data_IF_831731374094
#
_entry.id   IF_831731374094
#
_cell.length_a   1.000
_cell.length_b   1.000
_cell.length_c   1.000
_cell.angle_alpha   90.00
_cell.angle_beta   90.00
_cell.angle_gamma   90.00
#
_symmetry.space_group_name_H-M   'P 1'
#
loop_
_entity.id
_entity.type
_entity.pdbx_description
1 polymer ?
#
# COMPACT_ATOMS: atom_id res chain seq x y z
N UNK A 1 9.23 17.03 -13.24
CA UNK A 1 8.78 17.94 -13.46
C UNK A 1 6.85 17.74 -13.15
N UNK A 2 6.95 17.06 -13.81
CA UNK A 2 5.07 15.59 -14.04
C UNK A 2 5.18 15.84 -12.77
N UNK A 3 6.02 14.25 -12.16
CA UNK A 3 5.97 13.91 -11.00
C UNK A 3 5.98 14.87 -9.60
N UNK A 4 6.00 15.75 -9.85
CA UNK A 4 5.47 16.95 -8.47
C UNK A 4 4.23 17.46 -8.85
N UNK A 5 3.70 17.13 -10.11
CA UNK A 5 2.04 17.26 -10.48
C UNK A 5 1.40 16.56 -10.02
N UNK A 6 1.78 15.21 -9.99
CA UNK A 6 1.12 14.03 -9.18
C UNK A 6 1.59 13.51 -7.73
N UNK A 7 2.40 13.98 -7.35
CA UNK A 7 2.39 14.64 -5.89
C UNK A 7 1.59 15.88 -5.27
N UNK A 8 1.21 16.78 -5.78
CA UNK A 8 -0.02 17.35 -5.23
C UNK A 8 -1.45 17.01 -5.58
N UNK A 9 -1.18 16.58 -6.59
CA UNK A 9 -2.55 15.78 -6.90
C UNK A 9 -3.19 13.91 -5.26
N UNK A 10 -2.04 13.34 -5.67
CA UNK A 10 -1.89 12.65 -4.31
C UNK A 10 -2.17 12.95 -2.84
N UNK A 11 -1.48 14.50 -2.63
CA UNK A 11 -1.55 14.90 -1.40
C UNK A 11 -3.39 15.47 -1.51
N UNK A 12 -3.86 16.01 -2.37
CA UNK A 12 -5.38 16.33 -2.06
C UNK A 12 -6.16 15.32 -1.74
N UNK A 13 -5.97 14.00 -2.47
CA UNK A 13 -5.98 13.13 -3.17
C UNK A 13 -6.25 12.31 -1.74
N UNK A 14 -5.06 11.81 -0.88
CA UNK A 14 -5.35 11.85 0.64
C UNK A 14 -6.11 12.41 1.39
N UNK A 15 -6.03 13.73 1.72
CA UNK A 15 -6.82 14.76 2.27
C UNK A 15 -8.46 14.12 1.95
N UNK A 16 -8.89 14.02 0.67
CA UNK A 16 -10.34 13.97 0.51
C UNK A 16 -10.55 12.48 1.43
N UNK A 17 -9.35 11.14 0.72
CA UNK A 17 -9.81 10.06 1.14
C UNK A 17 -9.98 9.28 2.69
N UNK A 18 -9.24 10.78 3.41
CA UNK A 18 -9.46 10.87 5.14
C UNK A 18 -10.89 11.46 5.26
N UNK A 19 -11.60 12.50 4.78
CA UNK A 19 -12.75 13.39 4.67
C UNK A 19 -13.24 12.09 4.61
N UNK A 20 -13.82 11.54 3.47
CA UNK A 20 -14.43 10.70 2.46
C UNK A 20 -14.83 9.55 3.98
N UNK A 21 -13.80 8.91 4.39
CA UNK A 21 -13.61 7.92 4.87
C UNK A 21 -13.97 8.35 6.28
N UNK A 22 -14.50 9.52 7.05
CA UNK A 22 -14.48 10.02 8.53
C UNK A 22 -15.36 9.82 9.23
N UNK A 23 -16.62 8.91 8.84
CA UNK A 23 -17.68 8.39 9.84
C UNK A 23 -16.86 6.87 10.28
N UNK A 24 -16.62 6.39 9.04
CA UNK A 24 -16.31 5.15 9.55
C UNK A 24 -14.82 5.01 10.27
N UNK A 25 -13.89 6.07 10.28
CA UNK A 25 -12.92 6.18 11.04
C UNK A 25 -13.30 6.56 12.60
N UNK A 26 -13.88 7.49 12.55
CA UNK A 26 -14.48 7.85 13.98
C UNK A 26 -15.37 6.45 14.77
N UNK A 27 -16.01 5.55 14.05
CA UNK A 27 -16.91 4.68 14.53
C UNK A 27 -15.74 3.51 14.80
N UNK A 28 -14.54 3.25 14.14
CA UNK A 28 -13.56 2.29 14.56
C UNK A 28 -12.82 2.74 15.45
N UNK A 29 -12.33 4.07 15.66
CA UNK A 29 -11.49 4.66 16.89
C UNK A 29 -12.87 4.61 18.01
N UNK A 30 -13.85 4.66 17.91
CA UNK A 30 -14.99 4.29 19.24
C UNK A 30 -14.65 2.91 19.63
N UNK A 31 -15.50 2.34 18.65
CA UNK A 31 -15.22 0.55 19.02
C UNK A 31 -13.93 -0.31 19.61
N UNK A 32 -12.86 0.44 18.97
CA UNK A 32 -11.68 0.05 19.78
C UNK A 32 -11.08 1.06 21.18
N UNK A 33 -11.60 1.83 21.34
CA UNK A 33 -11.65 2.52 22.66
C UNK A 33 -12.51 1.71 23.66
N UNK A 34 -13.77 1.63 23.31
CA UNK A 34 -14.52 0.90 23.89
C UNK A 34 -14.54 -0.83 24.10
N UNK A 35 -13.66 -1.86 23.24
CA UNK A 35 -13.38 -2.98 23.48
C UNK A 35 -12.39 -2.57 24.72
N UNK A 36 -11.31 -1.53 24.16
CA UNK A 36 -10.17 -1.76 25.28
C UNK A 36 -10.51 -1.46 26.81
N UNK A 37 -12.12 -0.71 27.06
CA UNK A 37 -12.46 -0.51 28.68
C UNK A 37 -13.45 -1.36 28.99
N UNK A 38 -14.38 -2.37 27.75
CA UNK A 38 -14.74 -3.57 28.33
C UNK A 38 -14.29 -4.67 28.96
N UNK A 39 -12.87 -4.70 28.98
CA UNK A 39 -12.04 -5.97 29.00
C UNK A 39 -12.45 -6.22 30.91
N UNK A 40 -13.45 -6.40 31.36
CA UNK A 40 -14.11 -7.00 32.79
C UNK A 40 -15.10 -8.06 32.23
N UNK A 41 -13.84 -9.37 32.39
CA UNK A 41 -14.76 -10.37 33.07
C UNK A 41 -14.95 -12.29 32.45
N UNK A 42 -14.64 -12.50 33.28
CA UNK A 42 -14.59 -13.85 33.10
C UNK A 42 -14.21 -15.19 32.16
N UNK A 43 -13.76 -15.96 33.02
CA UNK A 43 -13.41 -17.42 32.41
C UNK A 43 -14.68 -18.60 31.79
N UNK A 44 -14.93 -18.25 30.02
CA UNK A 44 -15.80 -19.16 29.99
C UNK A 44 -14.78 -20.18 29.01
N UNK A 45 -15.04 -21.47 29.36
CA UNK A 45 -14.65 -22.58 28.14
C UNK A 45 -14.79 -22.00 26.79
N UNK A 46 -13.53 -21.40 25.65
CA UNK A 46 -13.67 -21.05 25.02
C UNK A 46 -13.49 -22.46 23.71
N UNK A 47 -14.13 -22.71 23.02
CA UNK A 47 -14.15 -23.31 21.46
C UNK A 47 -12.77 -22.67 20.75
N UNK A 48 -12.10 -24.45 20.57
CA UNK A 48 -10.89 -24.38 20.21
C UNK A 48 -11.10 -22.90 19.08
N UNK A 49 -11.62 -22.64 18.25
CA UNK A 49 -11.63 -21.70 17.03
C UNK A 49 -12.13 -19.84 17.46
N UNK A 50 -12.18 -19.72 19.09
CA UNK A 50 -12.28 -18.47 19.52
C UNK A 50 -10.95 -18.37 20.70
N UNK A 51 -10.05 -19.14 20.60
CA UNK A 51 -9.32 -19.20 21.52
C UNK A 51 -8.68 -17.82 20.54
N UNK A 52 -8.00 -16.40 21.24
CA UNK A 52 -7.08 -15.69 20.89
C UNK A 52 -5.82 -15.06 21.92
N UNK A 53 -5.11 -14.58 21.33
CA UNK A 53 -3.71 -14.29 22.29
C UNK A 53 -4.56 -13.52 23.43
N UNK A 54 -4.12 -13.53 24.65
CA UNK A 54 -4.67 -12.53 25.44
C UNK A 54 -3.86 -11.27 25.52
N UNK A 55 -4.87 -10.18 25.43
CA UNK A 55 -4.53 -9.13 25.35
C UNK A 55 -3.42 -8.24 25.75
N UNK A 56 -3.11 -8.99 27.38
CA UNK A 56 -2.37 -8.98 28.41
C UNK A 56 -0.54 -8.80 27.80
N UNK A 57 -0.37 -10.06 27.15
CA UNK A 57 0.72 -10.16 26.51
C UNK A 57 0.80 -9.51 25.21
N UNK A 58 -0.25 -9.10 24.10
CA UNK A 58 0.07 -8.21 23.15
C UNK A 58 0.53 -6.88 23.66
N UNK A 59 -0.23 -5.94 24.18
CA UNK A 59 0.23 -4.94 25.24
C UNK A 59 1.47 -5.02 25.71
N UNK A 60 1.87 -5.98 26.56
CA UNK A 60 3.48 -6.13 27.13
C UNK A 60 4.84 -6.71 26.24
N UNK A 61 3.90 -7.14 25.06
CA UNK A 61 4.77 -7.60 23.90
C UNK A 61 5.51 -6.40 22.81
N UNK A 62 4.05 -5.52 22.62
CA UNK A 62 4.49 -4.31 21.98
C UNK A 62 5.26 -3.39 22.96
N UNK A 63 4.95 -3.22 24.06
CA UNK A 63 5.25 -2.30 25.03
C UNK A 63 6.72 -2.20 25.03
N UNK A 64 7.49 -3.65 24.95
CA UNK A 64 8.91 -3.98 24.78
C UNK A 64 9.39 -3.64 23.46
N UNK A 65 9.10 -3.78 22.13
CA UNK A 65 9.17 -3.35 20.87
C UNK A 65 9.29 -1.73 20.62
N UNK A 66 8.09 -1.25 21.61
CA UNK A 66 8.61 0.74 21.48
C UNK A 66 10.37 0.59 22.16
N UNK A 67 10.92 -0.28 22.90
CA UNK A 67 12.38 -0.05 23.32
C UNK A 67 12.99 0.17 21.96
N UNK A 68 13.65 -0.59 21.59
CA UNK A 68 14.61 -0.82 20.22
C UNK A 68 14.24 -0.24 19.11
N UNK A 69 13.10 0.42 19.22
CA UNK A 69 12.62 1.26 18.22
C UNK A 69 12.98 3.21 18.63
N UNK A 70 12.66 3.43 19.91
CA UNK A 70 13.09 4.53 20.72
C UNK A 70 14.98 4.64 20.06
N UNK A 71 15.58 3.10 20.26
CA UNK A 71 17.03 3.53 20.46
C UNK A 71 17.30 3.84 19.26
N UNK A 72 16.47 3.23 17.83
CA UNK A 72 16.73 3.71 16.47
C UNK A 72 16.47 5.33 16.36
N UNK A 73 15.44 5.82 17.27
CA UNK A 73 15.30 6.97 16.88
C UNK A 73 16.22 8.11 17.70
N UNK A 74 16.73 7.80 18.77
CA UNK A 74 17.44 8.36 19.44
C UNK A 74 18.90 8.20 18.54
N UNK A 75 19.37 6.98 17.82
CA UNK A 75 20.41 7.15 17.24
C UNK A 75 20.69 8.26 15.69
N UNK A 76 19.59 8.06 15.23
CA UNK A 76 19.55 8.87 14.07
C UNK A 76 19.15 10.33 14.02
N UNK A 77 18.41 10.47 15.07
CA UNK A 77 17.76 11.93 15.56
C UNK A 77 19.22 13.00 16.91
N UNK A 78 19.62 12.23 17.70
CA UNK A 78 20.79 12.73 18.31
C UNK A 78 20.39 13.63 19.30
N UNK A 79 19.09 13.34 19.70
CA UNK A 79 17.89 14.32 20.85
C UNK A 79 17.30 13.46 21.36
N UNK A 80 17.19 13.34 22.65
CA UNK A 80 16.25 12.44 23.80
C UNK A 80 15.11 13.03 23.77
N UNK A 81 14.64 14.31 24.15
CA UNK A 81 13.03 14.45 24.42
C UNK A 81 12.29 14.54 23.07
N UNK A 82 13.03 14.98 21.97
CA UNK A 82 12.19 14.57 20.77
C UNK A 82 12.18 13.14 20.24
N UNK A 83 13.08 12.42 20.46
CA UNK A 83 13.13 10.67 20.02
C UNK A 83 12.17 10.41 21.22
N UNK A 84 12.07 10.81 22.28
CA UNK A 84 10.59 10.32 23.15
C UNK A 84 9.40 10.78 22.81
N UNK A 85 9.36 11.71 22.44
CA UNK A 85 8.18 12.40 21.65
C UNK A 85 7.81 11.54 20.59
N UNK A 86 8.86 11.18 19.75
CA UNK A 86 8.70 10.25 18.35
C UNK A 86 8.01 8.93 18.42
N UNK A 87 8.56 8.33 19.87
CA UNK A 87 8.00 7.45 20.06
C UNK A 87 6.34 7.35 20.43
N UNK A 88 6.18 8.38 21.25
CA UNK A 88 4.60 8.44 21.95
C UNK A 88 3.80 8.99 20.85
N UNK A 89 4.30 9.35 19.75
CA UNK A 89 3.48 9.95 18.55
C UNK A 89 3.30 8.58 18.49
N UNK A 90 4.20 7.92 17.67
CA UNK A 90 4.13 6.72 16.99
C UNK A 90 3.02 5.45 17.59
N UNK A 91 3.32 5.28 18.92
CA UNK A 91 2.21 4.55 19.67
C UNK A 91 1.13 4.71 19.78
N UNK A 92 1.19 5.90 19.77
CA UNK A 92 -0.30 6.48 19.94
C UNK A 92 -1.22 6.42 18.44
N UNK A 93 -0.08 6.83 17.65
CA UNK A 93 -1.19 7.03 16.12
C UNK A 93 -0.88 5.12 15.36
N UNK A 94 0.29 4.61 15.75
CA UNK A 94 0.32 3.07 14.95
C UNK A 94 -1.04 2.69 15.69
N UNK A 95 -1.24 2.73 17.13
CA UNK A 95 -2.59 1.78 17.85
C UNK A 95 -4.35 2.33 16.99
N UNK A 96 -4.22 3.81 17.13
CA UNK A 96 -5.29 4.36 16.08
C UNK A 96 -5.68 4.06 14.85
N UNK A 97 -4.42 3.87 13.88
CA UNK A 97 -4.55 3.24 12.90
C UNK A 97 -4.48 2.42 12.16
N UNK A 98 -3.70 1.14 13.60
CA UNK A 98 -4.47 -0.06 13.35
C UNK A 98 -5.41 -0.35 13.25
N UNK A 99 -6.40 0.05 14.48
CA UNK A 99 -7.83 -0.03 14.81
C UNK A 99 -8.51 0.16 13.39
N UNK A 100 -7.96 1.23 12.51
CA UNK A 100 -8.76 1.82 11.41
C UNK A 100 -8.86 0.57 10.58
N UNK A 101 -7.42 0.62 10.19
CA UNK A 101 -7.12 -0.46 9.20
C UNK A 101 -7.35 -1.89 9.23
N UNK A 102 -7.61 -2.19 10.40
CA UNK A 102 -8.47 -3.23 10.42
C UNK A 102 -9.58 -3.31 10.30
N UNK A 103 -10.66 -2.41 11.03
CA UNK A 103 -12.06 -2.25 10.65
C UNK A 103 -12.49 -2.02 9.05
N UNK A 104 -11.77 -1.13 8.22
CA UNK A 104 -11.32 -0.64 6.95
C UNK A 104 -11.18 -2.04 5.84
N UNK A 105 -10.42 -2.63 6.39
CA UNK A 105 -10.13 -4.27 5.69
C UNK A 105 -11.44 -5.17 5.75
N UNK A 106 -11.66 -5.23 7.32
CA UNK A 106 -13.14 -6.16 7.26
C UNK A 106 -14.34 -6.05 6.58
N UNK A 107 -14.20 -4.55 6.34
CA UNK A 107 -15.78 -3.89 5.58
C UNK A 107 -15.62 -3.83 4.32
N UNK A 108 -14.07 -3.55 3.92
CA UNK A 108 -14.12 -3.22 1.99
C UNK A 108 -13.13 -3.94 1.49
N UNK A 109 -12.29 -4.95 2.29
CA UNK A 109 -10.72 -5.40 1.50
C UNK A 109 -9.89 -4.88 1.88
N UNK A 110 -8.92 -5.73 1.86
CA UNK A 110 -7.20 -5.20 2.05
C UNK A 110 -7.02 -4.46 0.63
N UNK A 111 -7.25 -4.76 -0.22
CA UNK A 111 -7.38 -3.95 -1.58
C UNK A 111 -7.69 -2.27 -1.76
N UNK A 112 -8.95 -2.32 -0.98
CA UNK A 112 -9.70 -0.81 -0.60
C UNK A 112 -9.16 -0.18 0.69
N UNK A 113 -8.35 -1.00 1.91
CA UNK A 113 -8.07 -0.14 2.87
C UNK A 113 -7.29 0.88 2.52
N UNK A 114 -7.80 2.07 3.12
CA UNK A 114 -7.28 3.29 2.75
C UNK A 114 -5.73 3.35 3.76
N UNK A 115 -4.61 2.89 3.51
CA UNK A 115 -3.11 2.56 3.91
C UNK A 115 -2.86 3.77 3.77
N UNK A 116 -2.57 4.05 2.41
CA UNK A 116 -1.89 5.16 1.62
C UNK A 116 -2.43 6.56 2.27
N UNK A 117 -3.60 6.99 2.97
CA UNK A 117 -4.14 8.17 3.11
C UNK A 117 -3.68 8.36 4.49
N UNK A 118 -3.67 6.86 5.50
CA UNK A 118 -3.61 7.22 6.95
C UNK A 118 -1.76 7.66 6.84
N UNK A 119 -1.52 6.65 6.08
CA UNK A 119 0.58 6.96 6.13
C UNK A 119 0.69 8.24 5.80
N UNK A 120 0.47 9.25 4.46
CA UNK A 120 0.33 10.36 4.52
C UNK A 120 -0.29 11.30 5.45
N UNK A 121 -1.32 10.99 6.52
CA UNK A 121 -1.85 11.52 7.41
C UNK A 121 -0.71 11.71 8.70
N UNK A 122 -0.30 10.31 8.81
CA UNK A 122 0.70 10.03 9.83
C UNK A 122 1.91 10.91 9.75
N UNK A 123 2.42 10.99 8.73
CA UNK A 123 3.80 11.89 8.09
C UNK A 123 3.76 13.59 8.46
N UNK A 124 1.87 13.93 7.42
CA UNK A 124 1.72 15.19 8.28
C UNK A 124 1.76 15.62 9.33
N UNK A 125 0.73 14.94 10.51
CA UNK A 125 0.69 15.75 11.84
C UNK A 125 1.45 15.50 12.04
N UNK A 126 2.88 14.48 11.91
CA UNK A 126 3.99 14.43 12.99
C UNK A 126 5.13 15.35 12.45
N UNK A 127 4.82 15.44 11.16
CA UNK A 127 5.76 16.63 10.65
C UNK A 127 5.50 18.22 11.17
N UNK A 128 4.36 18.34 11.37
CA UNK A 128 3.86 19.63 11.80
C UNK A 128 4.04 20.04 13.14
N UNK A 129 3.57 18.21 14.16
CA UNK A 129 3.52 18.77 15.33
C UNK A 129 5.54 18.74 16.21
N UNK A 130 6.19 18.35 15.17
CA UNK A 130 7.76 18.00 15.06
C UNK A 130 8.04 19.34 14.78
N UNK A 131 7.77 20.39 13.51
CA UNK A 131 8.35 21.34 13.35
C UNK A 131 7.70 22.49 14.15
N UNK A 132 6.64 22.57 14.64
CA UNK A 132 6.08 22.99 15.94
C UNK A 132 6.99 23.33 17.15
N UNK A 133 7.59 22.19 16.99
CA UNK A 133 8.79 22.23 18.43
C UNK A 133 9.49 22.53 18.42
N UNK A 134 10.81 21.97 17.05
CA UNK A 134 11.82 21.77 17.05
C UNK A 134 11.90 23.27 15.44
N UNK A 135 11.09 23.73 15.11
CA UNK A 135 11.45 24.93 14.21
C UNK A 135 11.21 24.27 13.00
N UNK A 136 10.92 25.17 11.79
CA UNK A 136 10.92 24.31 10.76
C UNK A 136 12.32 24.05 9.70
N UNK A 137 13.43 24.55 11.02
CA UNK A 137 14.62 24.47 10.24
C UNK A 137 15.77 23.23 10.60
N UNK A 138 14.77 23.04 11.62
CA UNK A 138 15.65 21.22 12.33
C UNK A 138 16.25 20.20 10.98
N UNK A 139 17.07 20.24 10.70
CA UNK A 139 17.62 19.46 9.39
C UNK A 139 16.95 17.95 10.10
N UNK A 140 17.08 17.46 10.94
CA UNK A 140 16.23 15.91 11.16
C UNK A 140 14.54 15.59 11.04
N UNK A 141 14.21 17.00 11.09
CA UNK A 141 12.68 16.89 11.03
C UNK A 141 11.98 16.51 10.18
N UNK A 142 12.15 16.53 8.70
CA UNK A 142 11.68 16.06 7.56
C UNK A 142 11.91 13.67 7.49
N UNK A 143 12.90 13.61 8.34
CA UNK A 143 13.76 12.32 8.37
C UNK A 143 12.65 11.78 9.35
N UNK A 144 12.45 12.38 10.86
CA UNK A 144 11.63 12.22 11.94
C UNK A 144 10.65 11.61 11.59
N UNK A 145 9.52 12.75 10.56
CA UNK A 145 8.14 12.20 10.31
C UNK A 145 7.92 11.42 9.76
N UNK A 146 8.80 11.01 8.74
CA UNK A 146 9.18 9.76 7.86
C UNK A 146 9.24 8.65 8.89
N UNK A 147 10.26 8.53 9.81
CA UNK A 147 10.32 7.28 10.48
C UNK A 147 9.08 7.15 11.16
N UNK A 148 8.52 7.84 12.21
CA UNK A 148 7.35 7.66 12.17
C UNK A 148 5.85 6.97 11.43
N UNK A 149 6.15 7.63 10.40
CA UNK A 149 5.23 7.35 8.85
C UNK A 149 5.50 5.61 8.49
N UNK A 150 6.61 5.37 8.46
CA UNK A 150 6.70 4.24 8.33
C UNK A 150 6.36 3.11 8.89
N UNK A 151 6.39 3.11 10.72
CA UNK A 151 6.13 2.54 11.75
C UNK A 151 4.73 2.37 11.51
N UNK A 152 3.91 3.60 12.13
CA UNK A 152 2.59 3.67 11.65
C UNK A 152 1.73 3.32 10.14
N UNK A 153 2.65 3.37 9.33
CA UNK A 153 2.26 2.45 7.88
C UNK A 153 2.54 0.65 7.95
N UNK A 154 3.45 0.50 8.79
CA UNK A 154 3.62 -1.41 8.72
C UNK A 154 2.70 -1.61 9.79
N UNK A 155 2.14 -0.85 10.79
CA UNK A 155 1.25 -1.16 11.80
C UNK A 155 0.13 -1.45 11.45
N UNK A 156 -0.71 -0.38 10.43
CA UNK A 156 -2.15 -0.32 9.92
C UNK A 156 -1.51 -1.90 8.98
N UNK A 157 -1.02 -1.92 7.76
CA UNK A 157 -0.74 -2.63 6.94
C UNK A 157 -1.02 -3.96 7.35
N UNK A 158 -0.50 -4.59 8.37
CA UNK A 158 -0.06 -5.69 9.33
C UNK A 158 -1.16 -6.44 9.51
N UNK A 159 -2.06 -4.87 10.23
CA UNK A 159 -3.27 -5.11 11.29
C UNK A 159 -4.72 -5.36 10.24
N UNK A 160 -4.47 -4.75 8.94
CA UNK A 160 -5.48 -4.84 7.66
C UNK A 160 -5.54 -6.51 7.48
N UNK A 161 -4.04 -7.18 7.50
CA UNK A 161 -4.13 -8.29 6.89
C UNK A 161 -4.18 -9.22 7.86
N UNK A 162 -3.58 -8.72 8.85
CA UNK A 162 -4.38 -9.71 10.25
C UNK A 162 -5.92 -9.62 9.88
N UNK A 163 -6.52 -9.11 9.73
CA UNK A 163 -8.24 -9.11 9.72
C UNK A 163 -8.62 -9.97 9.03
N UNK A 164 -7.97 -9.83 7.63
CA UNK A 164 -8.10 -10.90 6.35
C UNK A 164 -7.67 -11.95 6.70
N UNK A 165 -6.78 -12.56 7.46
CA UNK A 165 -6.28 -13.66 7.29
C UNK A 165 -6.79 -14.67 8.76
N UNK A 166 -7.68 -14.00 9.59
CA UNK A 166 -8.67 -14.13 10.57
C UNK A 166 -10.03 -14.05 10.47
N UNK A 167 -10.45 -13.88 9.25
CA UNK A 167 -11.56 -13.96 8.40
C UNK A 167 -11.38 -15.06 7.75
N UNK A 168 -10.41 -15.27 7.57
CA UNK A 168 -10.35 -16.68 6.50
C UNK A 168 -9.84 -18.25 7.45
N UNK A 169 -9.47 -17.47 8.29
CA UNK A 169 -8.97 -18.40 9.32
C UNK A 169 -10.57 -18.84 10.11
N UNK A 170 -11.23 -17.99 10.59
CA UNK A 170 -12.95 -18.40 10.98
C UNK A 170 -13.93 -18.92 9.92
N UNK A 171 -13.98 -19.04 8.67
CA UNK A 171 -14.48 -19.46 7.61
C UNK A 171 -13.81 -21.11 7.69
N UNK A 172 -12.50 -21.25 7.73
CA UNK A 172 -11.74 -22.69 7.68
C UNK A 172 -12.13 -23.28 9.10
N UNK A 173 -12.33 -22.52 9.89
CA UNK A 173 -12.15 -23.72 11.67
C UNK A 173 -11.25 -23.31 11.58
N UNK A 174 -9.89 -22.38 11.94
CA UNK A 174 -8.74 -22.22 12.50
C UNK A 174 -8.41 -21.55 13.66
N UNK A 175 -7.40 -21.25 14.72
CA UNK A 175 -7.42 -21.33 16.18
C UNK A 175 -6.88 -20.10 15.86
N UNK A 176 -7.50 -18.50 16.48
CA UNK A 176 -6.73 -17.03 15.80
C UNK A 176 -5.53 -17.21 16.55
N UNK A 177 -4.93 -17.74 17.56
CA UNK A 177 -4.08 -17.68 18.17
C UNK A 177 -2.76 -18.14 17.44
N UNK A 178 -2.91 -19.34 16.67
CA UNK A 178 -2.09 -20.30 15.97
C UNK A 178 -1.51 -19.38 14.80
N UNK A 179 -2.83 -18.80 14.02
CA UNK A 179 -2.95 -17.69 13.04
C UNK A 179 -1.63 -16.84 13.51
N UNK A 180 -2.19 -15.48 14.54
CA UNK A 180 -1.12 -14.64 14.80
C UNK A 180 0.83 -14.83 15.31
N UNK A 181 0.44 -15.95 15.66
CA UNK A 181 1.85 -16.63 16.28
C UNK A 181 2.50 -17.16 14.83
N UNK A 182 1.95 -17.46 13.89
CA UNK A 182 2.62 -17.86 12.33
C UNK A 182 2.48 -16.13 11.42
N UNK A 183 1.99 -15.19 11.78
CA UNK A 183 2.07 -14.21 11.27
C UNK A 183 3.38 -13.43 12.04
N UNK A 184 3.32 -13.68 12.61
CA UNK A 184 4.84 -12.87 13.88
C UNK A 184 6.09 -13.60 13.34
N UNK A 185 6.19 -15.31 12.93
CA UNK A 185 7.06 -15.74 12.35
C UNK A 185 7.04 -15.29 10.80
N UNK A 186 6.15 -14.99 10.05
CA UNK A 186 6.22 -14.31 8.61
C UNK A 186 6.98 -12.86 8.84
N UNK A 187 6.24 -12.47 10.09
CA UNK A 187 7.17 -10.48 9.77
C UNK A 187 8.51 -11.04 10.14
N UNK A 188 9.07 -11.15 11.08
CA UNK A 188 10.65 -12.22 11.30
C UNK A 188 11.23 -12.24 10.22
N UNK A 189 10.86 -13.67 9.59
CA UNK A 189 11.10 -14.09 8.11
C UNK A 189 11.71 -12.83 7.23
N UNK A 190 10.24 -12.05 6.77
CA UNK A 190 9.95 -10.88 5.77
C UNK A 190 11.32 -9.85 6.60
N UNK A 191 11.40 -9.42 7.47
CA UNK A 191 12.40 -8.47 7.62
C UNK A 191 13.47 -8.94 7.55
N UNK A 192 14.48 -10.27 8.28
CA UNK A 192 15.43 -10.72 7.42
C UNK A 192 15.95 -10.66 6.43
N UNK A 193 14.87 -11.22 5.29
CA UNK A 193 15.02 -11.21 3.65
C UNK A 193 14.81 -9.99 3.43
N UNK A 194 14.29 -8.79 3.79
CA UNK A 194 14.38 -7.34 3.33
C UNK A 194 15.56 -6.65 3.12
N UNK A 195 16.14 -6.29 4.48
CA UNK A 195 17.34 -5.70 4.26
C UNK A 195 18.57 -6.25 3.42
N UNK A 196 19.03 -7.58 3.20
CA UNK A 196 19.84 -8.08 2.17
C UNK A 196 19.01 -7.82 0.47
N UNK A 197 17.79 -8.17 0.77
CA UNK A 197 17.42 -7.69 -1.19
C UNK A 197 17.52 -5.65 -1.26
N UNK A 198 17.12 -5.29 -0.08
CA UNK A 198 17.29 -4.01 -0.61
C UNK A 198 18.75 -3.75 -0.69
N UNK A 199 19.68 -4.05 0.02
CA UNK A 199 21.03 -3.89 0.15
C UNK A 199 21.68 -3.95 -1.52
N UNK A 200 20.82 -5.25 -1.79
CA UNK A 200 21.51 -5.70 -3.03
C UNK A 200 20.94 -5.35 -4.15
N UNK A 201 20.06 -4.43 -4.23
CA UNK A 201 19.22 -3.48 -5.04
C UNK A 201 19.69 -2.22 -5.27
N UNK A 202 20.00 -1.61 -4.18
CA UNK A 202 21.11 -0.78 -3.77
C UNK A 202 22.13 -0.35 -4.16
N UNK A 203 22.96 -1.49 -3.86
CA UNK A 203 24.40 -1.72 -4.47
C UNK A 203 24.08 -1.57 -6.24
N UNK A 204 23.38 -2.87 -6.78
CA UNK A 204 23.35 -3.07 -8.16
C UNK A 204 22.54 -1.54 -8.83
N UNK A 205 21.44 -1.14 -8.59
CA UNK A 205 20.91 -0.11 -9.45
C UNK A 205 20.71 0.94 -8.87
N UNK A 206 21.17 1.57 -7.18
CA UNK A 206 20.58 2.96 -6.54
C UNK A 206 19.29 3.20 -6.92
N UNK A 207 18.76 2.65 -5.29
CA UNK A 207 17.43 3.09 -5.12
C UNK A 207 17.48 4.69 -5.80
N UNK A 208 16.12 5.12 -6.37
CA UNK A 208 15.75 6.54 -6.78
C UNK A 208 16.26 6.84 -8.04
N UNK A 209 17.54 6.04 -8.59
CA UNK A 209 17.68 6.25 -9.72
C UNK A 209 16.83 6.27 -10.85
N UNK A 210 17.69 6.24 -11.42
CA UNK A 210 16.57 6.45 -13.16
C UNK A 210 16.47 4.83 -13.26
N UNK A 211 17.30 4.08 -13.02
CA UNK A 211 17.13 2.47 -13.38
C UNK A 211 16.23 1.40 -12.45
N UNK A 212 16.17 2.06 -10.91
CA UNK A 212 15.11 1.60 -9.99
C UNK A 212 14.76 2.96 -9.15
N UNK A 213 13.45 3.72 -10.08
CA UNK A 213 12.89 4.64 -9.38
C UNK A 213 12.70 4.17 -8.03
N UNK A 214 12.25 5.04 -6.92
CA UNK A 214 11.54 5.34 -6.08
C UNK A 214 10.42 5.87 -5.90
N UNK A 215 9.19 5.77 -6.61
CA UNK A 215 8.43 7.00 -6.49
C UNK A 215 7.67 7.35 -4.91
N UNK A 216 7.23 5.92 -4.35
CA UNK A 216 6.50 6.56 -3.19
C UNK A 216 7.51 7.11 -2.29
N UNK A 217 9.09 6.82 -1.98
CA UNK A 217 9.72 7.48 -1.32
C UNK A 217 9.95 8.93 -1.61
N UNK A 218 10.08 9.12 -2.76
CA UNK A 218 9.77 10.82 -3.17
C UNK A 218 8.87 11.17 -2.82
N UNK A 219 8.15 10.95 -2.85
CA UNK A 219 6.46 11.65 -2.53
C UNK A 219 6.93 12.12 -1.06
N UNK A 220 6.94 10.69 -0.09
CA UNK A 220 7.14 11.10 1.16
C UNK A 220 8.37 11.99 1.59
N UNK A 221 9.03 11.85 0.71
CA UNK A 221 9.87 12.72 1.31
C UNK A 221 9.33 14.36 0.92
N UNK A 222 9.18 14.47 -0.54
CA UNK A 222 8.69 15.58 -0.75
C UNK A 222 7.72 16.24 0.49
N UNK A 223 6.70 15.48 0.96
CA UNK A 223 5.65 15.72 1.98
C UNK A 223 6.71 16.23 3.20
N UNK A 224 7.23 15.47 3.70
CA UNK A 224 8.43 16.05 4.97
C UNK A 224 8.99 17.24 4.59
N UNK A 225 9.61 17.33 3.66
CA UNK A 225 10.91 18.57 3.09
C UNK A 225 9.99 19.41 2.84
N UNK A 226 8.56 19.55 2.59
CA UNK A 226 7.88 20.61 2.46
C UNK A 226 7.31 21.20 3.53
N UNK A 227 7.39 20.49 4.97
CA UNK A 227 7.17 21.47 6.45
C UNK A 227 8.38 22.07 6.78
N UNK A 228 9.35 20.90 6.35
CA UNK A 228 10.73 21.74 6.88
C UNK A 228 11.42 23.22 6.55
N UNK A 229 10.90 23.69 5.54
CA UNK A 229 11.37 24.67 4.45
C UNK A 229 11.79 24.24 3.32
N UNK A 230 11.72 23.26 2.98
CA UNK A 230 12.47 22.30 1.53
C UNK A 230 12.25 23.17 0.60
N UNK A 231 13.26 23.43 -0.96
CA UNK A 231 12.75 23.84 -2.16
C UNK A 231 12.33 22.99 -3.16
N UNK A 232 11.15 23.46 -2.56
CA UNK A 232 9.88 22.44 -3.55
C UNK A 232 9.54 23.33 -4.60
N UNK A 233 8.92 22.96 -5.69
CA UNK A 233 8.89 23.71 -6.88
C UNK A 233 6.76 23.57 -6.61
N UNK A 234 6.60 24.46 -5.51
CA UNK A 234 5.36 24.83 -5.24
C UNK A 234 4.28 24.79 -5.95
N UNK A 235 4.33 26.27 -6.83
CA UNK A 235 4.30 26.49 -8.12
C UNK A 235 3.29 24.84 -8.64
N UNK A 236 4.12 24.21 -8.79
CA UNK A 236 3.74 22.63 -9.70
C UNK A 236 2.65 22.05 -8.77
N UNK A 237 3.01 22.22 -7.29
CA UNK A 237 2.63 21.30 -6.70
C UNK A 237 1.12 22.00 -6.22
N UNK A 238 1.01 22.82 -6.71
CA UNK A 238 -0.21 23.94 -6.41
C UNK A 238 -1.01 23.52 -7.34
N UNK A 239 -0.78 23.51 -8.97
CA UNK A 239 -1.95 23.14 -9.82
C UNK A 239 -2.01 21.59 -9.80
N UNK A 240 -0.97 20.55 -9.26
CA UNK A 240 -1.40 19.31 -9.02
C UNK A 240 -2.75 19.27 -7.79
N UNK A 241 -2.51 20.05 -7.35
CA UNK A 241 -3.66 20.34 -6.12
C UNK A 241 -4.83 20.93 -6.37
N UNK A 242 -4.93 21.85 -7.64
CA UNK A 242 -5.89 22.51 -8.52
C UNK A 242 -6.64 21.10 -9.74
N UNK A 243 -5.70 20.23 -10.01
CA UNK A 243 -6.07 19.45 -10.64
C UNK A 243 -6.94 18.20 -10.26
N UNK A 244 -6.04 17.93 -9.06
CA UNK A 244 -6.92 16.70 -8.25
C UNK A 244 -7.86 17.21 -7.08
N UNK A 245 -8.01 18.22 -7.07
CA UNK A 245 -9.83 19.23 -6.85
C UNK A 245 -10.69 19.07 -7.64
N UNK A 246 -10.74 19.39 -9.36
CA UNK A 246 -11.43 19.24 -10.18
C UNK A 246 -11.96 17.43 -10.49
N UNK A 247 -10.76 16.81 -10.46
CA UNK A 247 -10.88 15.52 -10.67
C UNK A 247 -12.05 14.55 -9.37
N UNK A 248 -11.18 15.21 -8.25
CA UNK A 248 -12.77 15.12 -7.27
C UNK A 248 -14.14 15.02 -7.20
N UNK A 249 -14.19 16.67 -8.00
CA UNK A 249 -15.34 17.55 -7.52
C UNK A 249 -16.16 16.20 -9.16
N UNK A 250 -15.22 16.00 -10.21
CA UNK A 250 -16.00 15.20 -11.43
C UNK A 250 -16.02 13.93 -11.27
N UNK A 251 -15.49 13.57 -9.89
CA UNK A 251 -16.03 12.08 -9.28
C UNK A 251 -17.28 12.10 -8.79
N UNK A 252 -17.06 12.78 -7.92
CA UNK A 252 -18.41 13.25 -7.12
C UNK A 252 -19.56 13.02 -7.89
N UNK A 253 -19.58 13.94 -9.00
CA UNK A 253 -20.59 14.37 -9.74
C UNK A 253 -21.22 13.08 -10.43
N UNK A 254 -19.73 12.35 -11.16
CA UNK A 254 -20.19 10.91 -11.73
C UNK A 254 -20.61 9.78 -10.72
N UNK A 255 -20.84 10.25 -9.78
CA UNK A 255 -20.90 9.27 -8.38
C UNK A 255 -22.48 9.67 -8.35
N UNK A 256 -22.94 11.21 -7.92
CA UNK A 256 -24.28 11.31 -7.92
C UNK A 256 -24.91 10.54 -9.12
N UNK A 257 -24.54 10.79 -10.24
CA UNK A 257 -25.38 10.44 -11.75
C UNK A 257 -25.42 8.77 -11.51
N UNK A 258 -24.80 8.16 -10.87
CA UNK A 258 -24.82 6.87 -10.94
C UNK A 258 -24.19 6.31 -11.98
N UNK A 259 -23.06 6.86 -12.60
CA UNK A 259 -22.29 6.17 -13.75
C UNK A 259 -21.72 5.32 -13.11
N UNK A 260 -21.38 3.93 -14.26
CA UNK A 260 -20.80 2.79 -13.97
C UNK A 260 -18.68 3.22 -14.36
N UNK A 261 -18.61 4.51 -14.76
CA UNK A 261 -17.73 4.72 -14.90
C UNK A 261 -17.06 5.91 -13.38
N UNK A 262 -16.24 5.59 -12.98
CA UNK A 262 -15.45 6.52 -11.84
C UNK A 262 -14.34 7.16 -12.01
N UNK A 263 -14.32 8.07 -11.34
CA UNK A 263 -12.67 8.76 -11.12
C UNK A 263 -12.00 8.70 -9.64
N UNK A 264 -11.42 7.81 -9.28
CA UNK A 264 -10.88 8.12 -7.88
C UNK A 264 -9.86 8.65 -8.42
N UNK A 265 -9.60 10.02 -7.49
CA UNK A 265 -8.38 10.93 -7.38
C UNK A 265 -7.33 10.41 -7.12
N UNK A 266 -7.15 8.90 -6.54
CA UNK A 266 -5.92 8.44 -5.63
C UNK A 266 -5.26 7.72 -6.96
N UNK A 267 -6.33 6.67 -7.81
CA UNK A 267 -6.03 6.22 -9.22
C UNK A 267 -5.27 7.26 -10.56
N UNK A 268 -6.26 8.17 -10.17
CA UNK A 268 -5.57 9.28 -11.15
C UNK A 268 -4.32 9.61 -11.22
N UNK A 269 -4.13 10.07 -9.88
CA UNK A 269 -3.02 10.85 -9.29
C UNK A 269 -2.20 10.17 -9.11
N UNK A 270 -1.76 8.30 -8.92
CA UNK A 270 -1.14 7.53 -8.92
C UNK A 270 -0.90 7.42 -10.31
N UNK A 271 -1.39 7.18 -11.16
CA UNK A 271 -0.97 7.26 -12.93
C UNK A 271 -0.06 8.21 -13.60
N UNK A 272 -0.77 9.84 -12.54
CA UNK A 272 0.59 10.32 -12.88
C UNK A 272 1.92 10.76 -12.70
N UNK A 273 2.26 9.04 -11.51
CA UNK A 273 3.37 9.71 -10.76
C UNK A 273 3.87 8.42 -10.68
N UNK A 274 3.48 6.96 -11.09
CA UNK A 274 4.41 6.02 -11.26
C UNK A 274 5.02 6.31 -12.60
N UNK A 275 6.01 5.51 -12.99
CA UNK A 275 6.73 4.99 -14.14
C UNK A 275 5.60 4.46 -15.00
N UNK A 276 6.14 4.38 -16.59
CA UNK A 276 5.25 4.14 -17.61
C UNK A 276 5.22 2.44 -17.41
N UNK A 277 6.37 1.76 -16.76
CA UNK A 277 6.23 0.35 -16.74
C UNK A 277 4.70 0.14 -16.68
N UNK A 278 4.78 0.16 -14.79
CA UNK A 278 4.13 0.15 -13.81
C UNK A 278 2.93 0.44 -14.48
N UNK A 279 2.26 1.46 -15.02
CA UNK A 279 1.00 2.19 -15.64
C UNK A 279 0.63 1.00 -16.67
N UNK A 280 1.89 0.59 -17.61
CA UNK A 280 1.61 0.64 -18.57
C UNK A 280 1.12 -1.03 -18.14
N UNK A 281 1.37 -1.83 -17.03
CA UNK A 281 0.88 -3.46 -16.20
C UNK A 281 -0.44 -2.95 -16.26
N UNK A 282 -0.51 -2.01 -14.80
CA UNK A 282 -1.83 -1.69 -14.66
C UNK A 282 -2.92 -1.24 -15.53
N UNK A 283 -2.73 -0.82 -16.76
CA UNK A 283 -3.67 -0.45 -17.94
C UNK A 283 -4.01 -1.49 -18.64
N UNK A 284 -2.79 -2.38 -18.99
CA UNK A 284 -3.41 -3.97 -19.83
C UNK A 284 -3.94 -4.77 -18.66
N UNK A 285 -3.87 -4.64 -17.54
CA UNK A 285 -4.87 -5.37 -16.79
C UNK A 285 -5.90 -4.92 -16.45
N UNK A 286 -6.19 -3.64 -16.62
CA UNK A 286 -7.41 -2.68 -16.75
C UNK A 286 -8.19 -3.00 -18.00
N UNK A 287 -7.54 -3.18 -18.87
CA UNK A 287 -8.00 -3.68 -20.17
C UNK A 287 -9.06 -5.04 -20.62
N UNK A 288 -7.41 -6.17 -19.95
CA UNK A 288 -8.23 -7.69 -19.64
C UNK A 288 -9.81 -7.76 -19.06
N UNK A 289 -9.92 -6.97 -17.82
CA UNK A 289 -11.12 -6.61 -17.14
C UNK A 289 -12.20 -5.96 -17.57
N UNK A 290 -12.11 -4.68 -18.39
CA UNK A 290 -12.90 -4.31 -19.17
C UNK A 290 -13.36 -5.28 -20.18
N UNK A 291 -12.54 -5.70 -21.08
CA UNK A 291 -13.02 -6.57 -22.24
C UNK A 291 -13.63 -7.72 -21.72
N UNK A 292 -13.70 -8.33 -21.37
CA UNK A 292 -13.96 -9.44 -20.51
C UNK A 292 -15.67 -8.87 -19.76
N UNK A 293 -15.41 -7.49 -19.05
CA UNK A 293 -16.90 -7.63 -18.40
C UNK A 293 -17.81 -7.05 -20.26
N UNK A 294 -17.05 -6.55 -20.63
CA UNK A 294 -17.57 -6.10 -21.49
C UNK A 294 -18.58 -7.41 -22.49
N UNK A 295 -17.56 -8.46 -22.85
CA UNK A 295 -17.87 -9.93 -23.08
C UNK A 295 -19.50 -10.75 -22.20
N UNK A 296 -19.10 -10.47 -21.13
CA UNK A 296 -20.73 -10.94 -19.86
C UNK A 296 -21.54 -9.77 -20.46
N UNK A 297 -21.08 -9.03 -20.34
CA UNK A 297 -22.72 -7.79 -20.53
C UNK A 297 -23.20 -7.95 -22.10
N UNK A 298 -22.67 -8.35 -22.76
CA UNK A 298 -23.07 -8.66 -23.90
C UNK A 298 -23.87 -10.00 -23.95
N UNK A 299 -23.75 -10.84 -23.38
CA UNK A 299 -24.65 -11.62 -22.93
C UNK A 299 -25.49 -11.82 -22.08
N UNK A 300 -25.88 -10.55 -21.62
CA UNK A 300 -27.07 -10.91 -20.19
C UNK A 300 -26.94 -11.64 -18.78
N UNK A 301 -25.21 -11.92 -18.80
CA UNK A 301 -24.89 -12.02 -17.58
C UNK A 301 -24.94 -11.24 -16.21
N UNK A 302 -26.11 -12.23 -15.38
CA UNK A 302 -26.03 -11.36 -14.27
C UNK A 302 -25.06 -11.24 -13.49
N UNK A 303 -25.07 -9.77 -12.90
CA UNK A 303 -23.46 -8.95 -12.30
C UNK A 303 -23.71 -9.77 -10.47
N UNK A 304 -24.27 -10.58 -10.10
CA UNK A 304 -24.21 -11.34 -9.07
C UNK A 304 -23.33 -12.52 -9.66
N UNK A 305 -22.96 -13.12 -10.95
CA UNK A 305 -22.83 -14.58 -11.42
C UNK A 305 -21.39 -13.96 -11.00
N UNK A 306 -20.61 -15.65 -9.93
CA UNK A 306 -19.33 -15.61 -9.36
C UNK A 306 -18.27 -15.47 -10.68
N UNK A 307 -18.28 -15.66 -11.78
CA UNK A 307 -17.40 -15.56 -13.44
C UNK A 307 -17.69 -14.29 -13.38
N UNK A 308 -18.37 -13.35 -13.81
CA UNK A 308 -18.92 -12.10 -14.40
C UNK A 308 -17.83 -11.20 -13.44
N UNK A 309 -18.15 -11.47 -11.82
CA UNK A 309 -17.45 -11.02 -10.62
C UNK A 309 -15.88 -11.46 -10.54
N UNK A 310 -15.79 -12.70 -10.92
CA UNK A 310 -14.56 -12.81 -10.80
C UNK A 310 -13.35 -12.11 -12.15
N UNK A 311 -14.15 -11.68 -13.33
CA UNK A 311 -14.01 -11.19 -14.60
C UNK A 311 -12.97 -10.06 -13.80
N UNK A 312 -13.31 -8.91 -13.15
CA UNK A 312 -12.80 -7.83 -12.74
C UNK A 312 -11.72 -8.10 -11.82
N UNK A 313 -11.59 -9.39 -11.05
CA UNK A 313 -10.22 -10.63 -10.29
C UNK A 313 -9.16 -10.93 -11.33
N UNK A 314 -9.34 -10.84 -12.25
CA UNK A 314 -8.45 -11.49 -13.34
C UNK A 314 -7.74 -10.63 -13.47
N UNK A 315 -8.31 -9.37 -14.46
CA UNK A 315 -7.51 -8.08 -15.06
C UNK A 315 -6.49 -7.71 -13.98
N UNK A 316 -7.05 -7.53 -12.37
CA UNK A 316 -6.37 -7.18 -10.95
C UNK A 316 -5.22 -8.46 -10.68
N UNK A 317 -5.67 -10.00 -11.01
CA UNK A 317 -4.14 -10.57 -10.88
C UNK A 317 -3.45 -10.67 -11.87
N UNK A 318 -3.34 -10.29 -13.12
CA UNK A 318 -2.92 -10.52 -14.28
C UNK A 318 -1.80 -9.40 -14.07
N UNK A 319 -2.51 -7.92 -13.82
CA UNK A 319 -1.26 -7.15 -13.72
C UNK A 319 -0.44 -7.01 -12.12
N UNK A 320 -1.06 -7.30 -11.49
CA UNK A 320 -0.14 -7.87 -9.90
C UNK A 320 0.59 -9.06 -10.81
N UNK A 321 0.24 -9.94 -11.30
CA UNK A 321 1.56 -10.91 -11.80
C UNK A 321 2.37 -10.16 -12.46
N UNK A 322 2.29 -9.48 -13.64
CA UNK A 322 3.48 -8.50 -14.38
C UNK A 322 4.20 -7.72 -13.57
N UNK A 323 3.45 -7.06 -12.79
CA UNK A 323 4.22 -6.14 -11.46
C UNK A 323 5.29 -7.02 -10.76
N UNK A 324 4.81 -8.24 -10.16
CA UNK A 324 5.28 -8.79 -9.49
C UNK A 324 6.72 -9.96 -10.21
N UNK A 325 6.39 -9.92 -11.70
CA UNK A 325 7.13 -11.03 -12.00
C UNK A 325 8.62 -9.91 -12.41
N UNK A 326 8.31 -9.14 -13.09
CA UNK A 326 9.57 -7.89 -13.28
C UNK A 326 10.34 -7.81 -12.12
N UNK A 327 9.40 -7.40 -10.75
CA UNK A 327 10.23 -7.33 -9.72
C UNK A 327 10.95 -8.32 -8.92
N UNK A 328 10.80 -9.68 -9.47
CA UNK A 328 11.01 -10.76 -8.96
C UNK A 328 12.54 -10.98 -9.97
N UNK A 329 12.17 -10.89 -11.28
CA UNK A 329 13.14 -11.05 -12.24
C UNK A 329 14.20 -10.12 -11.94
N UNK A 330 13.73 -8.87 -11.50
CA UNK A 330 14.66 -7.75 -11.57
C UNK A 330 16.15 -8.26 -10.46
N UNK A 331 15.32 -8.73 -8.84
CA UNK A 331 16.09 -8.67 -8.25
C UNK A 331 17.09 -9.95 -8.69
N UNK A 332 16.61 -11.09 -8.95
CA UNK A 332 17.17 -12.00 -10.09
C UNK A 332 18.60 -11.91 -10.79
N UNK A 333 18.15 -10.74 -11.43
CA UNK A 333 18.76 -10.11 -12.52
C UNK A 333 20.12 -9.25 -11.81
N UNK A 334 19.69 -8.64 -10.30
CA UNK A 334 20.64 -8.09 -9.59
C UNK A 334 21.92 -9.19 -9.06
N UNK A 335 21.39 -10.07 -8.61
CA UNK A 335 22.01 -11.36 -8.15
C UNK A 335 23.74 -11.30 -8.92
N UNK A 336 23.77 -11.50 -9.92
CA UNK A 336 24.88 -11.55 -10.57
C UNK A 336 26.00 -10.15 -10.85
N UNK A 337 25.04 -9.37 -11.07
CA UNK A 337 25.47 -7.77 -11.49
C UNK A 337 26.14 -7.57 -10.19
N UNK A 338 25.47 -7.70 -9.05
CA UNK A 338 26.06 -7.17 -7.62
C UNK A 338 27.74 -8.24 -7.55
N UNK A 339 27.77 -9.58 -8.09
CA UNK A 339 28.81 -10.21 -7.65
C UNK A 339 30.16 -9.94 -8.18
N UNK A 340 29.28 -10.07 -9.60
CA UNK A 340 30.39 -9.01 -11.25
C UNK A 340 31.19 -7.93 -11.09
N UNK A 341 30.26 -7.17 -10.59
CA UNK A 341 30.60 -5.72 -11.03
C UNK A 341 30.11 -5.39 -12.72
N UNK A 342 29.92 -6.28 -12.85
CA UNK A 342 29.60 -6.02 -14.24
C UNK A 342 27.94 -5.79 -14.94
N UNK A 343 27.62 -4.75 -15.42
CA UNK A 343 26.25 -4.50 -16.10
C UNK A 343 25.48 -5.04 -16.86
N UNK A 344 26.68 -5.87 -17.54
CA UNK A 344 26.70 -5.97 -18.84
C UNK A 344 26.79 -8.06 -18.86
N UNK A 345 26.45 -8.27 -17.73
CA UNK A 345 26.37 -9.95 -17.66
C UNK A 345 25.33 -10.54 -18.19
N UNK A 346 24.39 -9.93 -18.27
CA UNK A 346 23.20 -10.35 -18.97
C UNK A 346 23.32 -10.48 -20.67
N UNK A 347 24.03 -9.34 -20.92
CA UNK A 347 24.44 -9.28 -22.43
C UNK A 347 24.64 -10.07 -23.16
N UNK A 348 23.38 -10.83 -23.64
CA UNK A 348 23.64 -11.94 -25.27
C UNK A 348 23.88 -11.61 -26.08
N UNK A 349 22.90 -9.97 -26.21
CA UNK A 349 23.15 -9.54 -28.17
C UNK A 349 23.28 -8.33 -27.72
N UNK A 350 24.49 -8.09 -28.46
CA UNK A 350 25.26 -6.39 -28.80
C UNK A 350 24.01 -5.28 -28.98
N UNK A 351 22.68 -5.60 -29.76
CA UNK A 351 21.55 -5.12 -29.99
C UNK A 351 20.76 -5.05 -28.52
N UNK A 352 19.58 -4.41 -28.52
CA UNK A 352 18.99 -4.76 -27.52
C UNK A 352 17.58 -5.10 -29.07
N UNK A 353 16.90 -6.18 -28.07
CA UNK A 353 16.08 -6.43 -29.19
C UNK A 353 14.85 -5.65 -29.35
N UNK A 354 14.12 -5.71 -30.86
CA UNK A 354 13.22 -4.03 -31.00
C UNK A 354 12.08 -4.20 -29.95
N UNK A 355 11.78 -3.48 -29.68
CA UNK A 355 10.38 -3.42 -28.14
C UNK A 355 9.21 -3.88 -29.18
N UNK A 356 9.24 -4.25 -30.34
CA UNK A 356 7.83 -5.18 -30.74
C UNK A 356 7.41 -6.30 -30.35
N UNK A 357 8.96 -6.76 -30.27
CA UNK A 357 9.20 -8.28 -30.06
C UNK A 357 8.65 -8.82 -28.60
N UNK A 358 8.98 -7.83 -27.50
CA UNK A 358 7.98 -7.54 -25.94
C UNK A 358 7.20 -7.60 -26.21
N UNK A 359 6.29 -6.35 -27.08
CA UNK A 359 5.07 -5.72 -27.48
C UNK A 359 4.27 -7.44 -27.88
N UNK A 360 4.83 -7.72 -29.10
CA UNK A 360 3.97 -9.01 -30.02
C UNK A 360 3.97 -10.30 -28.38
N UNK A 361 4.80 -10.30 -27.48
CA UNK A 361 4.73 -11.17 -26.50
C UNK A 361 3.91 -10.92 -25.52
N UNK A 362 3.59 -9.93 -25.30
CA UNK A 362 2.55 -9.12 -24.25
C UNK A 362 1.26 -9.11 -24.98
N UNK A 363 0.90 -9.18 -25.98
CA UNK A 363 -0.27 -9.41 -26.59
C UNK A 363 -0.35 -10.83 -26.95
N UNK A 364 -0.05 -11.08 -27.20
CA UNK A 364 0.06 -13.01 -27.12
C UNK A 364 -0.30 -13.18 -26.02
N UNK A 365 -0.10 -13.06 -24.77
CA UNK A 365 -0.56 -13.05 -23.19
C UNK A 365 -1.64 -12.81 -22.40
N UNK A 366 -1.74 -11.32 -23.51
CA UNK A 366 -3.23 -10.95 -23.18
C UNK A 366 -4.17 -11.40 -23.85
N UNK A 367 -3.98 -11.82 -24.91
CA UNK A 367 -4.90 -12.81 -26.00
C UNK A 367 -5.22 -14.36 -25.36
N UNK A 368 -4.48 -14.87 -25.20
CA UNK A 368 -4.47 -16.28 -23.90
C UNK A 368 -5.28 -15.92 -22.89
N UNK A 369 -4.81 -15.09 -22.10
CA UNK A 369 -5.95 -15.12 -20.84
C UNK A 369 -7.10 -14.49 -21.25
N UNK A 370 -7.66 -14.27 -22.07
CA UNK A 370 -8.45 -13.19 -22.35
C UNK A 370 -9.24 -14.55 -23.08
N UNK A 371 -8.78 -15.51 -23.73
CA UNK A 371 -9.31 -16.66 -24.35
C UNK A 371 -9.68 -17.61 -23.61
N UNK A 372 -8.88 -17.65 -22.31
CA UNK A 372 -9.31 -18.64 -21.36
C UNK A 372 -9.80 -18.60 -20.27
N UNK A 373 -9.86 -17.34 -20.37
CA UNK A 373 -11.78 -16.66 -19.36
C UNK A 373 -12.69 -16.95 -19.97
N UNK A 374 -13.01 -16.46 -21.33
CA UNK A 374 -14.10 -16.67 -22.35
C UNK A 374 -14.45 -18.15 -22.68
N UNK A 375 -13.51 -19.30 -22.45
CA UNK A 375 -14.03 -20.39 -22.67
C UNK A 375 -14.05 -21.41 -21.60
N UNK A 376 -13.67 -20.74 -20.93
CA UNK A 376 -13.97 -21.33 -19.34
C UNK A 376 -15.45 -21.25 -19.21
N UNK A 377 -16.04 -19.70 -19.41
CA UNK A 377 -17.31 -19.63 -19.26
C UNK A 377 -18.43 -20.96 -20.20
N UNK A 378 -17.72 -19.96 -21.22
CA UNK A 378 -18.44 -21.05 -22.84
C UNK A 378 -18.86 -22.60 -22.34
N UNK A 379 -17.58 -23.21 -21.79
CA UNK A 379 -17.72 -24.34 -21.87
C UNK A 379 -18.58 -24.98 -20.51
N UNK A 380 -18.82 -24.25 -19.31
CA UNK A 380 -19.78 -24.09 -18.27
C UNK A 380 -21.04 -23.88 -18.57
N UNK A 381 -21.46 -23.14 -20.01
CA UNK A 381 -22.85 -22.42 -19.96
C UNK A 381 -23.04 -24.06 -21.29
N UNK A 382 -22.30 -24.74 -21.59
CA UNK A 382 -22.59 -26.15 -22.38
C UNK A 382 -23.20 -27.25 -21.75
N UNK A 383 -22.54 -26.98 -20.34
CA UNK A 383 -22.82 -28.55 -18.88
C UNK A 383 -24.11 -27.99 -18.47
#
# INVERSE_FOLDING_TARGET
KIRFLGVGAMIIGGIWSLVSIRKSLWSAISQGMDAFKSNKGKAKEYIRTEYDTPISWVIIGAGILVIPIFIIYLREIQDLPISALMSILMVIAGFLFSSVAGYMAGLVGSSNNPISGVTIATILTSALILAALMGTDAEYGAAAAIFIGAIVCCAAAIAGDNMQDLKSGYILGATPRNQQIMQMVGVVAAALVLTPVLSLLHTSYTIGSKALSAPQASLMSSVAEGIFGGELPWTIIWVGIAIGALIIIADEILKKRGSDFRMPVLAVAVGLYLPFSLDSAIFIGGLVAYFSNRFFKKRNVNASDPERKGSEKYGLLFASGLITGEALIGILLAIPIAITANKDFFKLLDQPLPSFVGAAVLVGICYWLYSSITKAYLKRDSE
#
